data_IF_907463690867
#
_entry.id   IF_907463690867
#
_cell.length_a   1.000
_cell.length_b   1.000
_cell.length_c   1.000
_cell.angle_alpha   90.00
_cell.angle_beta   90.00
_cell.angle_gamma   90.00
#
_symmetry.space_group_name_H-M   'P 1'
#
loop_
_entity.id
_entity.type
_entity.pdbx_description
1 polymer ?
#
# COMPACT_ATOMS: atom_id res chain seq x y z
N UNK A 1 -30.61 14.25 11.19
CA UNK A 1 -29.22 13.46 10.44
C UNK A 1 -28.51 12.94 11.35
N UNK A 2 -28.46 11.80 11.82
CA UNK A 2 -27.80 10.96 12.83
C UNK A 2 -26.47 11.25 12.66
N UNK A 3 -25.75 11.41 13.53
CA UNK A 3 -23.89 11.57 13.05
C UNK A 3 -23.55 10.07 12.66
N UNK A 4 -23.12 10.27 11.09
CA UNK A 4 -22.27 9.33 10.54
C UNK A 4 -20.96 8.90 11.30
N UNK A 5 -21.34 8.19 11.99
CA UNK A 5 -19.25 7.56 12.41
C UNK A 5 -18.51 7.21 11.54
N UNK A 6 -17.40 7.69 11.49
CA UNK A 6 -15.87 6.99 10.71
C UNK A 6 -16.24 5.74 10.92
N UNK A 7 -16.22 5.21 11.85
CA UNK A 7 -16.59 3.57 12.50
C UNK A 7 -17.65 2.84 11.36
N UNK A 8 -19.01 3.83 11.21
CA UNK A 8 -19.38 2.90 10.62
C UNK A 8 -19.47 3.21 8.95
N UNK A 9 -18.96 3.71 8.60
CA UNK A 9 -18.19 4.00 7.25
C UNK A 9 -16.85 2.70 6.59
N UNK A 10 -15.85 2.69 7.85
CA UNK A 10 -15.06 1.66 7.42
C UNK A 10 -15.72 0.59 7.49
N UNK A 11 -16.37 0.21 8.41
CA UNK A 11 -17.55 -0.82 8.79
C UNK A 11 -18.01 -1.52 7.44
N UNK A 12 -18.62 -0.27 7.21
CA UNK A 12 -20.00 -0.23 5.42
C UNK A 12 -18.70 -0.87 4.39
N UNK A 13 -17.47 -0.10 4.52
CA UNK A 13 -16.42 -0.51 3.25
C UNK A 13 -16.21 -1.93 3.34
N UNK A 14 -15.58 -2.12 4.63
CA UNK A 14 -15.41 -3.73 5.44
C UNK A 14 -16.08 -4.50 5.16
N UNK A 15 -17.80 -4.81 5.23
CA UNK A 15 -18.68 -5.60 4.95
C UNK A 15 -18.96 -5.62 3.62
N UNK A 16 -19.20 -4.19 2.59
CA UNK A 16 -18.90 -4.69 1.23
C UNK A 16 -17.96 -5.36 0.23
N UNK A 17 -16.64 -5.39 0.94
CA UNK A 17 -15.80 -5.58 0.34
C UNK A 17 -14.99 -7.46 0.96
N UNK A 18 -16.12 -8.19 1.87
CA UNK A 18 -15.46 -9.38 2.35
C UNK A 18 -15.32 -10.66 1.26
N UNK A 19 -15.30 -10.03 0.33
CA UNK A 19 -14.41 -11.10 -0.86
C UNK A 19 -13.06 -11.09 -1.18
N UNK A 20 -12.58 -9.78 -0.23
CA UNK A 20 -11.01 -9.41 -0.74
C UNK A 20 -10.21 -9.11 0.04
N UNK A 21 -10.85 -9.45 1.64
CA UNK A 21 -9.95 -9.42 2.66
C UNK A 21 -8.70 -10.29 2.92
N UNK A 22 -8.65 -10.95 2.41
CA UNK A 22 -7.31 -11.50 3.42
C UNK A 22 -6.59 -11.44 2.01
N UNK A 23 -6.44 -11.51 0.82
CA UNK A 23 -5.12 -11.06 -0.52
C UNK A 23 -4.77 -9.74 -0.19
N UNK A 24 -5.42 -8.78 0.50
CA UNK A 24 -5.24 -7.39 0.89
C UNK A 24 -4.48 -7.21 1.94
N UNK A 25 -5.12 -8.13 3.31
CA UNK A 25 -4.00 -8.37 4.61
C UNK A 25 -2.70 -8.37 4.27
N UNK A 26 -2.81 -9.62 3.77
CA UNK A 26 -1.53 -10.37 3.03
C UNK A 26 -0.60 -9.15 1.90
N UNK A 27 -1.11 -8.94 1.18
CA UNK A 27 0.26 -7.53 0.72
C UNK A 27 0.32 -6.62 1.78
N UNK A 28 -0.65 -6.04 2.39
CA UNK A 28 -0.36 -4.90 3.57
C UNK A 28 0.68 -5.13 4.29
N UNK A 29 0.93 -6.85 4.84
CA UNK A 29 1.32 -7.17 6.17
C UNK A 29 2.88 -8.02 5.04
N UNK A 30 3.21 -8.02 3.85
CA UNK A 30 4.67 -8.30 3.59
C UNK A 30 5.11 -7.54 3.16
N UNK A 31 4.34 -5.73 2.61
CA UNK A 31 5.17 -4.53 2.49
C UNK A 31 5.65 -3.83 3.56
N UNK A 32 4.80 -4.23 5.16
CA UNK A 32 4.99 -3.80 6.13
C UNK A 32 6.65 -4.23 6.67
N UNK A 33 6.34 -5.69 6.44
CA UNK A 33 7.63 -6.35 6.50
C UNK A 33 8.79 -6.53 5.63
N UNK A 34 8.66 -6.31 4.49
CA UNK A 34 9.52 -6.32 3.40
C UNK A 34 10.18 -4.85 3.71
N UNK A 35 9.77 -3.50 3.99
CA UNK A 35 9.80 -2.34 4.21
C UNK A 35 10.84 -1.91 5.32
N UNK A 36 10.60 -2.28 6.36
CA UNK A 36 11.04 -2.25 7.91
C UNK A 36 12.27 -3.21 7.84
N UNK A 37 12.51 -4.46 7.21
CA UNK A 37 13.70 -5.24 6.96
C UNK A 37 14.28 -4.75 6.26
N UNK A 38 13.96 -4.03 5.25
CA UNK A 38 15.21 -3.40 4.32
C UNK A 38 15.74 -2.13 4.38
N UNK A 39 15.03 -1.52 5.38
CA UNK A 39 15.34 -0.10 5.89
C UNK A 39 16.58 -0.35 6.70
N UNK A 40 16.46 -1.33 7.71
CA UNK A 40 16.94 -1.52 8.51
C UNK A 40 18.65 -2.35 8.36
N UNK A 41 18.37 -3.40 7.28
CA UNK A 41 19.03 -4.43 6.89
C UNK A 41 20.37 -3.67 5.95
N UNK A 42 19.94 -2.88 4.95
CA UNK A 42 20.87 -2.38 3.99
C UNK A 42 21.60 -1.49 4.52
N UNK A 43 21.34 -0.17 5.24
CA UNK A 43 22.47 0.38 6.13
C UNK A 43 23.47 -0.53 6.92
N UNK A 44 22.83 -1.78 7.92
CA UNK A 44 23.99 -2.76 8.74
C UNK A 44 25.14 -3.21 7.39
N UNK A 45 24.44 -4.04 6.41
CA UNK A 45 25.30 -4.73 5.48
C UNK A 45 26.16 -3.45 4.84
N UNK A 46 26.09 -2.25 4.61
CA UNK A 46 26.61 -0.93 4.15
C UNK A 46 27.64 -0.94 5.40
N UNK A 47 27.60 -0.73 6.21
CA UNK A 47 28.42 -0.67 7.35
C UNK A 47 29.32 -1.70 7.45
N UNK A 48 29.34 -3.14 7.41
CA UNK A 48 29.92 -4.69 7.52
C UNK A 48 30.86 -4.09 6.03
N UNK A 49 30.29 -3.67 5.26
CA UNK A 49 31.21 -3.75 4.12
C UNK A 49 32.43 -2.79 4.17
N UNK A 50 32.16 -1.72 4.64
CA UNK A 50 33.52 -0.79 5.08
C UNK A 50 33.85 -1.32 5.88
N UNK A 51 33.37 -1.67 7.37
CA UNK A 51 34.46 -1.78 8.13
C UNK A 51 35.33 -3.50 7.74
N UNK A 52 34.67 -4.14 7.05
CA UNK A 52 35.58 -5.05 6.42
C UNK A 52 37.03 -4.20 5.22
N UNK A 53 36.76 -3.37 4.80
CA UNK A 53 37.53 -2.59 4.00
C UNK A 53 38.76 -2.19 4.49
N UNK A 54 38.43 -1.49 5.42
CA UNK A 54 39.11 -0.95 6.66
C UNK A 54 39.79 -1.51 8.05
N UNK A 55 38.86 -2.70 7.96
CA UNK A 55 40.27 -3.90 9.01
C UNK A 55 40.90 -4.54 8.06
N UNK A 56 40.86 -5.05 6.59
CA UNK A 56 41.26 -5.87 6.03
C UNK A 56 42.62 -5.63 5.55
N UNK A 57 43.86 -5.92 5.41
CA UNK A 57 45.10 -5.58 4.21
C UNK A 57 44.67 -6.03 3.14
N UNK A 58 45.23 -5.15 2.25
CA UNK A 58 45.70 -5.08 0.76
C UNK A 58 46.56 -6.14 0.29
N UNK A 59 45.80 -7.22 -0.31
CA UNK A 59 46.14 -8.57 -1.34
C UNK A 59 45.96 -9.59 -0.63
N UNK A 60 44.87 -9.86 0.53
CA UNK A 60 44.48 -10.86 1.32
C UNK A 60 43.24 -11.80 0.39
N UNK A 61 43.42 -12.58 0.37
CA UNK A 61 42.66 -13.41 -0.63
C UNK A 61 41.16 -13.51 0.00
N UNK A 62 41.12 -13.96 1.75
CA UNK A 62 40.15 -14.19 2.19
C UNK A 62 39.36 -12.85 2.28
N UNK A 63 39.76 -11.66 2.79
CA UNK A 63 39.44 -10.20 2.96
C UNK A 63 37.99 -9.94 1.42
N UNK A 64 39.23 -10.23 0.29
CA UNK A 64 38.51 -10.20 -1.02
C UNK A 64 37.19 -11.25 -1.30
N UNK A 65 37.55 -12.66 -1.03
CA UNK A 65 36.05 -13.39 -0.70
C UNK A 65 35.00 -12.97 -0.07
N UNK A 66 35.26 -12.60 1.32
CA UNK A 66 34.35 -11.76 2.60
C UNK A 66 33.60 -10.57 1.50
N UNK A 67 33.96 -9.94 1.32
CA UNK A 67 33.67 -8.60 0.07
C UNK A 67 32.61 -8.69 -0.64
N UNK A 68 33.01 -9.99 -1.41
CA UNK A 68 32.34 -10.50 -2.23
C UNK A 68 30.98 -10.97 -2.10
N UNK A 69 30.91 -11.93 -1.11
CA UNK A 69 29.97 -12.33 0.02
C UNK A 69 28.49 -11.10 0.12
N UNK A 70 29.59 -10.11 0.44
CA UNK A 70 28.78 -9.57 0.93
C UNK A 70 27.82 -8.39 0.21
N UNK A 71 28.76 -8.30 -1.02
CA UNK A 71 27.87 -7.53 -1.69
C UNK A 71 27.14 -8.42 -2.64
N UNK A 72 27.10 -9.65 -2.77
CA UNK A 72 25.95 -10.76 -2.97
C UNK A 72 25.03 -11.07 -2.33
N UNK A 73 25.12 -10.59 -0.87
CA UNK A 73 24.11 -10.42 -0.17
C UNK A 73 23.10 -9.11 -0.11
N UNK A 74 24.05 -7.78 -0.67
CA UNK A 74 23.14 -6.47 -0.47
C UNK A 74 21.98 -6.66 -1.81
N UNK A 75 23.16 -7.23 -3.22
CA UNK A 75 22.20 -7.06 -4.13
C UNK A 75 20.94 -8.36 -4.28
N UNK A 76 21.11 -9.72 -3.46
CA UNK A 76 20.15 -10.40 -2.78
C UNK A 76 18.88 -9.51 -2.55
N UNK A 77 18.99 -8.80 -1.04
CA UNK A 77 18.39 -8.00 -0.37
C UNK A 77 17.54 -7.00 -1.29
N UNK A 78 18.24 -6.28 -1.97
CA UNK A 78 18.17 -5.15 -2.53
C UNK A 78 17.15 -5.79 -4.19
N UNK A 79 17.27 -7.09 -4.26
CA UNK A 79 16.63 -7.63 -5.26
C UNK A 79 14.86 -8.23 -5.08
N UNK A 80 15.26 -8.78 -3.65
CA UNK A 80 13.87 -9.13 -3.06
C UNK A 80 12.74 -7.57 -2.29
N UNK A 81 13.67 -7.01 -2.43
CA UNK A 81 12.81 -5.73 -1.68
C UNK A 81 12.29 -5.07 -2.69
N UNK A 82 12.96 -4.60 -4.25
CA UNK A 82 12.56 -4.19 -5.25
C UNK A 82 11.30 -5.33 -5.90
N UNK A 83 11.47 -6.14 -5.69
CA UNK A 83 10.11 -7.56 -5.80
C UNK A 83 9.06 -7.50 -5.32
N UNK A 84 9.19 -7.14 -3.82
CA UNK A 84 8.22 -6.89 -2.95
C UNK A 84 7.11 -5.73 -2.89
N UNK A 85 8.18 -4.83 -3.40
CA UNK A 85 7.78 -2.85 -4.21
C UNK A 85 6.76 -2.76 -5.41
N UNK A 86 7.55 -3.97 -6.80
CA UNK A 86 6.83 -4.16 -7.55
C UNK A 86 5.39 -5.00 -7.67
N UNK A 87 5.77 -6.40 -7.13
CA UNK A 87 4.63 -7.31 -6.73
C UNK A 87 3.78 -6.10 -5.91
N UNK A 88 3.75 -5.46 -5.12
CA UNK A 88 2.84 -4.60 -4.06
C UNK A 88 1.67 -4.01 -5.53
N UNK A 89 2.28 -3.00 -5.77
CA UNK A 89 1.70 -2.00 -7.13
C UNK A 89 1.08 -2.26 -8.45
N UNK A 90 1.77 -3.98 -8.55
CA UNK A 90 0.88 -4.48 -9.60
C UNK A 90 -0.96 -5.11 -8.74
N UNK A 91 -0.41 -5.77 -8.07
CA UNK A 91 -1.62 -6.16 -6.87
C UNK A 91 -2.97 -5.15 -6.61
N UNK A 92 -2.40 -3.99 -6.50
CA UNK A 92 -3.17 -2.99 -6.16
C UNK A 92 -3.58 -2.63 -7.41
N UNK A 93 -2.88 -2.45 -8.41
CA UNK A 93 -3.69 -1.81 -9.55
C UNK A 93 -4.36 -2.71 -10.16
N UNK A 94 -4.45 -4.20 -10.14
CA UNK A 94 -5.40 -5.14 -10.75
C UNK A 94 -6.93 -5.20 -9.38
N UNK A 95 -6.65 -5.23 -8.20
CA UNK A 95 -7.48 -5.01 -7.20
C UNK A 95 -8.33 -4.07 -6.96
N UNK A 96 -7.98 -3.00 -7.00
CA UNK A 96 -8.23 -1.41 -6.71
C UNK A 96 -9.88 -0.98 -7.90
N UNK A 97 -9.67 -1.53 -9.19
CA UNK A 97 -10.37 -1.47 -10.19
C UNK A 97 -11.85 -2.31 -9.74
N UNK A 98 -11.53 -3.38 -9.46
CA UNK A 98 -12.65 -4.94 -9.29
C UNK A 98 -13.56 -4.44 -8.14
N UNK A 99 -12.80 -3.64 -6.88
CA UNK A 99 -13.50 -3.72 -5.92
C UNK A 99 -13.87 -2.50 -5.28
N UNK A 100 -13.75 -1.16 -6.77
CA UNK A 100 -14.63 -0.24 -6.88
C UNK A 100 -16.08 -0.68 -7.76
N UNK A 101 -16.23 -1.51 -8.75
CA UNK A 101 -17.05 -2.32 -9.49
C UNK A 101 -17.90 -2.56 -8.53
N UNK A 102 -17.56 -3.41 -7.52
CA UNK A 102 -18.36 -4.02 -6.50
C UNK A 102 -19.19 -3.14 -5.98
N UNK A 103 -18.21 -1.97 -4.87
CA UNK A 103 -19.16 -0.99 -4.52
C UNK A 103 -19.92 -0.35 -5.39
N UNK A 104 -19.72 0.34 -6.38
CA UNK A 104 -20.85 0.84 -7.59
C UNK A 104 -21.54 0.49 -7.33
N UNK A 105 -21.88 -0.91 -7.87
CA UNK A 105 -22.61 -2.14 -8.03
C UNK A 105 -23.90 -2.14 -6.69
N UNK A 106 -23.15 -2.53 -5.42
CA UNK A 106 -23.72 -2.50 -4.22
C UNK A 106 -24.52 -1.11 -3.98
N UNK A 107 -23.94 -0.26 -4.39
CA UNK A 107 -24.09 1.03 -3.71
C UNK A 107 -25.75 1.33 -4.58
N UNK A 108 -25.23 1.44 -6.28
CA UNK A 108 -26.46 1.61 -6.93
C UNK A 108 -27.30 0.42 -6.85
N UNK A 109 -27.35 -0.42 -6.20
CA UNK A 109 -28.49 -1.70 -6.22
C UNK A 109 -29.42 -1.32 -5.00
N UNK A 110 -28.48 0.04 -3.69
CA UNK A 110 -29.28 -0.10 -2.69
C UNK A 110 -30.04 1.18 -2.81
N UNK A 111 -29.76 1.45 -3.50
CA UNK A 111 -29.98 3.54 -4.33
C UNK A 111 -30.98 3.33 -5.11
N UNK A 112 -31.64 2.60 -6.00
CA UNK A 112 -32.47 1.96 -6.57
C UNK A 112 -33.60 1.46 -5.99
N UNK A 113 -33.44 0.86 -4.51
CA UNK A 113 -34.64 0.39 -4.09
C UNK A 113 -35.34 1.15 -3.03
N UNK A 114 -34.50 2.48 -2.77
CA UNK A 114 -35.15 3.58 -2.36
C UNK A 114 -36.89 3.85 -3.08
N UNK A 115 -37.64 4.71 -1.96
CA UNK A 115 -38.86 5.16 -2.40
C UNK A 115 -38.85 6.23 -3.52
N UNK A 116 -40.15 6.00 -4.33
CA UNK A 116 -40.28 7.38 -5.45
C UNK A 116 -40.19 8.56 -5.00
N UNK A 117 -40.95 8.35 -3.49
CA UNK A 117 -40.89 10.00 -2.57
C UNK A 117 -39.33 10.45 -2.10
N UNK A 118 -38.31 9.65 -1.90
CA UNK A 118 -37.28 10.24 -1.74
C UNK A 118 -36.26 10.49 -3.12
N UNK A 119 -36.54 9.89 -3.95
CA UNK A 119 -36.28 10.59 -5.75
C UNK A 119 -37.05 12.23 -5.69
N UNK A 120 -38.50 11.95 -5.78
CA UNK A 120 -39.10 13.17 -5.96
C UNK A 120 -38.41 14.65 -4.78
N UNK A 121 -37.70 14.15 -3.72
CA UNK A 121 -37.27 15.36 -2.83
C UNK A 121 -35.55 15.42 -3.37
N UNK A 122 -34.95 15.05 -4.22
CA UNK A 122 -33.34 15.20 -4.34
C UNK A 122 -33.68 15.15 -6.00
N UNK A 123 -32.59 16.51 -6.39
CA UNK A 123 -32.18 16.58 -7.69
C UNK A 123 -30.92 14.83 -8.02
N UNK A 124 -31.48 14.42 -9.14
CA UNK A 124 -30.97 12.95 -9.52
C UNK A 124 -29.34 12.73 -9.73
N UNK A 125 -29.45 14.28 -10.31
CA UNK A 125 -27.57 14.03 -10.91
C UNK A 125 -26.63 14.70 -9.29
N UNK A 126 -27.63 15.02 -8.24
CA UNK A 126 -26.78 15.20 -6.76
C UNK A 126 -26.59 13.48 -6.21
N UNK A 127 -27.53 12.58 -6.33
CA UNK A 127 -27.47 11.76 -6.04
C UNK A 127 -26.12 10.46 -6.39
N UNK A 128 -26.55 10.68 -7.81
CA UNK A 128 -25.26 9.89 -8.40
C UNK A 128 -23.95 10.52 -8.33
N UNK A 129 -23.81 11.88 -8.13
CA UNK A 129 -22.27 12.39 -7.60
C UNK A 129 -21.75 11.60 -6.08
N UNK A 130 -22.91 11.75 -5.38
CA UNK A 130 -23.15 10.86 -3.89
C UNK A 130 -22.07 9.26 -4.14
N UNK A 131 -22.87 8.82 -5.04
CA UNK A 131 -22.34 7.36 -5.20
C UNK A 131 -21.11 7.27 -5.82
N UNK A 132 -20.64 7.96 -6.65
CA UNK A 132 -19.62 8.15 -7.15
C UNK A 132 -18.53 8.74 -6.18
N UNK A 133 -18.76 9.70 -5.55
CA UNK A 133 -17.79 10.16 -4.61
C UNK A 133 -17.31 9.36 -3.24
N UNK A 134 -18.41 7.86 -3.19
CA UNK A 134 -18.59 6.85 -2.21
C UNK A 134 -17.57 6.29 -2.52
N UNK A 135 -17.48 5.57 -3.79
CA UNK A 135 -16.94 4.47 -4.41
C UNK A 135 -15.49 5.02 -4.32
N UNK A 136 -15.13 6.10 -5.24
CA UNK A 136 -13.78 6.74 -5.43
C UNK A 136 -12.89 6.94 -3.88
N UNK A 137 -13.89 7.00 -3.41
CA UNK A 137 -12.92 7.36 -2.01
C UNK A 137 -12.31 6.27 -1.45
N UNK A 138 -12.79 4.71 -1.73
CA UNK A 138 -12.77 3.48 -1.23
C UNK A 138 -10.55 3.33 -1.53
N UNK A 139 -10.19 3.94 -2.79
CA UNK A 139 -8.90 3.13 -3.27
C UNK A 139 -7.96 4.53 -3.00
N UNK A 140 -8.69 5.43 -2.55
CA UNK A 140 -8.15 6.88 -2.17
C UNK A 140 -7.46 6.74 -0.39
N UNK A 141 -8.43 6.20 0.24
CA UNK A 141 -8.32 5.98 1.87
C UNK A 141 -7.66 4.58 1.94
N UNK A 142 -7.44 3.82 0.77
CA UNK A 142 -6.65 2.72 1.07
C UNK A 142 -5.28 2.92 0.57
N UNK A 143 -5.11 3.70 -0.62
CA UNK A 143 -3.99 3.68 -1.08
C UNK A 143 -2.68 4.90 0.23
N UNK A 144 -3.83 5.85 0.99
CA UNK A 144 -3.19 6.23 1.94
C UNK A 144 -2.68 5.37 2.70
N UNK A 145 -3.16 4.25 3.27
CA UNK A 145 -2.83 2.71 4.33
C UNK A 145 -1.68 2.62 4.04
N UNK A 146 -1.89 2.13 2.54
CA UNK A 146 -0.89 1.26 2.20
C UNK A 146 0.90 2.16 1.58
N UNK A 147 0.34 3.10 1.87
CA UNK A 147 1.91 4.21 1.43
C UNK A 147 1.64 5.31 2.25
N UNK A 148 0.58 5.30 3.21
CA UNK A 148 0.81 6.57 4.32
C UNK A 148 1.74 6.42 5.14
N UNK A 149 1.75 5.04 5.27
CA UNK A 149 3.43 4.12 6.61
C UNK A 149 4.63 4.96 5.31
N UNK A 150 4.96 5.12 4.12
CA UNK A 150 5.63 5.46 3.41
C UNK A 150 6.02 6.98 2.99
N UNK A 151 4.85 7.73 3.43
CA UNK A 151 5.07 9.49 3.17
C UNK A 151 5.32 10.19 4.65
N UNK A 152 5.54 9.47 5.50
CA UNK A 152 6.00 9.95 6.87
C UNK A 152 7.75 9.51 6.72
N UNK A 153 8.14 8.68 5.63
CA UNK A 153 9.70 8.67 5.50
C UNK A 153 9.97 9.35 4.53
N UNK A 154 9.27 9.84 3.33
CA UNK A 154 9.48 10.48 2.07
C UNK A 154 9.29 11.75 2.21
N UNK A 155 8.85 12.82 3.21
CA UNK A 155 8.52 14.17 3.81
C UNK A 155 9.74 14.74 3.78
N UNK A 156 11.14 13.97 3.44
CA UNK A 156 12.32 14.83 3.98
C UNK A 156 13.13 14.76 2.26
N UNK A 157 12.05 14.20 0.96
CA UNK A 157 12.92 13.87 -0.37
C UNK A 157 11.71 14.90 -1.04
N UNK A 158 10.62 15.46 -0.71
CA UNK A 158 9.92 16.04 -1.93
C UNK A 158 9.89 17.65 -1.49
N UNK A 159 11.35 17.92 -0.61
CA UNK A 159 11.62 19.73 -0.67
C UNK A 159 12.58 20.17 -1.74
N UNK A 160 13.22 19.48 -2.17
CA UNK A 160 14.17 19.40 -3.31
C UNK A 160 14.37 19.25 -4.63
N UNK A 161 13.01 19.51 -4.91
CA UNK A 161 12.25 19.69 -6.86
C UNK A 161 11.40 20.70 -6.82
#
# INVERSE_FOLDING_TARGET
MSEVRIRDTIRLYWNMTKGFHWPFVVVVLVIIIATSIGSLTLPWFYKLFFDTIVAGSVGDPETAQRLLRIILWIGLLGTVQWLVWRSSGFFSAWMYPKVEGILRDQTFTYLIRHSYRFFGNQFIGSLVRKVNRFVDAFPRIWEKIQWGNLSMTQGARRRIR
#
